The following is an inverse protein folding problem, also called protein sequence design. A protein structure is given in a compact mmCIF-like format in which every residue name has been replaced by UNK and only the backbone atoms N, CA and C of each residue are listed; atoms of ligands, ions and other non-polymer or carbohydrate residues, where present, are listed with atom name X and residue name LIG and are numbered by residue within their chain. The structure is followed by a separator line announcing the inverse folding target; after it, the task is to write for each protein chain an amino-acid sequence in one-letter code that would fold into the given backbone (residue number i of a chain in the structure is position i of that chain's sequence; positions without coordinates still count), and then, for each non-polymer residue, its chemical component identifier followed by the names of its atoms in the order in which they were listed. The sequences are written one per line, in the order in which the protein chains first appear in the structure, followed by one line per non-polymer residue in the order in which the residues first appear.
data_IF_809703131586
#
_entry.id   IF_809703131586
#
_cell.length_a   1.000
_cell.length_b   1.000
_cell.length_c   1.000
_cell.angle_alpha   90.00
_cell.angle_beta   90.00
_cell.angle_gamma   90.00
#
_symmetry.space_group_name_H-M   'P 1'
#
loop_
_entity.id
_entity.type
_entity.pdbx_description
1 polymer ?
#
# COMPACT_ATOMS: atom_id res chain seq x y z
N UNK A 1 -33.30 -35.28 -17.24
CA UNK A 1 -32.78 -33.71 -16.90
C UNK A 1 -31.39 -33.78 -17.30
N UNK A 2 -31.08 -33.42 -18.60
CA UNK A 2 -29.48 -32.76 -18.61
C UNK A 2 -29.06 -31.36 -18.20
N UNK A 3 -27.93 -31.75 -17.77
CA UNK A 3 -27.31 -30.03 -17.25
C UNK A 3 -26.58 -30.10 -18.67
N UNK A 4 -26.98 -29.32 -19.50
CA UNK A 4 -25.94 -28.51 -20.22
C UNK A 4 -24.45 -28.11 -19.81
N UNK A 5 -23.22 -28.42 -19.43
CA UNK A 5 -22.35 -28.29 -18.99
C UNK A 5 -21.56 -27.15 -20.01
N UNK A 6 -21.87 -26.33 -21.10
CA UNK A 6 -21.41 -25.74 -21.85
C UNK A 6 -22.10 -24.01 -22.18
N UNK A 7 -21.00 -23.41 -20.75
CA UNK A 7 -21.08 -22.36 -21.06
C UNK A 7 -19.69 -21.86 -19.82
N UNK A 8 -18.64 -21.62 -20.25
CA UNK A 8 -17.72 -20.79 -19.49
C UNK A 8 -16.98 -20.41 -20.70
N UNK A 9 -16.94 -19.59 -20.85
CA UNK A 9 -16.13 -18.85 -22.45
C UNK A 9 -14.68 -18.37 -22.30
N UNK A 10 -13.71 -19.49 -21.65
CA UNK A 10 -12.21 -18.99 -21.53
C UNK A 10 -11.60 -19.58 -22.10
N UNK A 11 -11.04 -19.32 -23.12
CA UNK A 11 -9.76 -19.28 -24.19
C UNK A 11 -8.53 -19.97 -23.33
N UNK A 12 -8.05 -21.06 -23.17
CA UNK A 12 -6.30 -20.96 -22.16
C UNK A 12 -6.10 -19.56 -23.41
N UNK A 13 -5.76 -18.85 -22.58
CA UNK A 13 -4.41 -17.76 -23.39
C UNK A 13 -3.37 -18.40 -23.86
N UNK A 14 -3.29 -18.60 -25.20
CA UNK A 14 -2.37 -19.28 -25.74
C UNK A 14 -1.14 -19.00 -25.29
N UNK A 15 -0.08 -19.74 -25.11
CA UNK A 15 1.34 -19.19 -24.81
C UNK A 15 2.40 -18.25 -25.93
N UNK A 16 2.24 -16.99 -25.07
CA UNK A 16 2.89 -16.03 -25.73
C UNK A 16 4.26 -16.34 -25.22
N UNK A 17 5.36 -16.78 -26.31
CA UNK A 17 6.89 -17.21 -26.52
C UNK A 17 7.43 -16.78 -25.48
N UNK A 18 8.19 -17.69 -24.44
CA UNK A 18 9.25 -17.77 -23.42
C UNK A 18 10.51 -17.29 -23.40
N UNK A 19 10.87 -15.87 -25.19
CA UNK A 19 12.23 -16.49 -25.06
C UNK A 19 12.78 -14.69 -25.33
N UNK A 20 11.76 -13.55 -24.61
CA UNK A 20 12.17 -12.37 -25.08
C UNK A 20 11.88 -11.70 -23.82
N UNK A 21 12.65 -11.11 -23.08
CA UNK A 21 13.04 -10.01 -21.79
C UNK A 21 13.07 -10.64 -20.58
N UNK A 22 13.64 -11.17 -19.82
CA UNK A 22 13.93 -11.04 -18.70
C UNK A 22 13.88 -10.10 -17.79
N UNK A 23 14.41 -9.52 -18.76
CA UNK A 23 14.86 -7.66 -17.86
C UNK A 23 13.13 -6.86 -17.85
N UNK A 24 12.34 -7.63 -18.88
CA UNK A 24 11.08 -7.04 -18.94
C UNK A 24 10.40 -7.26 -17.96
N UNK A 25 10.20 -8.23 -17.26
CA UNK A 25 9.11 -8.63 -16.31
C UNK A 25 9.83 -8.13 -14.66
N UNK A 26 10.84 -8.30 -14.34
CA UNK A 26 11.43 -8.15 -13.73
C UNK A 26 11.06 -5.80 -13.08
N UNK A 27 11.41 -5.31 -14.70
CA UNK A 27 11.39 -4.10 -14.79
C UNK A 27 9.91 -3.79 -14.36
N UNK A 28 8.80 -4.52 -15.38
CA UNK A 28 7.39 -4.23 -15.03
C UNK A 28 7.06 -4.24 -13.36
N UNK A 29 7.11 -5.33 -12.63
CA UNK A 29 7.36 -5.20 -11.32
C UNK A 29 7.85 -4.59 -10.46
N UNK A 30 8.70 -3.91 -10.75
CA UNK A 30 9.25 -2.77 -10.07
C UNK A 30 8.93 -1.64 -10.63
N UNK A 31 8.60 -1.39 -11.37
CA UNK A 31 7.49 -0.19 -11.58
C UNK A 31 6.45 -0.27 -10.93
N UNK A 32 5.48 -0.92 -10.93
CA UNK A 32 4.35 -1.28 -10.67
C UNK A 32 4.55 -1.14 -8.76
N UNK A 33 5.63 -2.24 -7.97
CA UNK A 33 6.15 -2.06 -6.70
C UNK A 33 6.14 -0.61 -6.53
N UNK A 34 6.81 0.39 -6.83
CA UNK A 34 7.51 1.67 -6.58
C UNK A 34 5.87 2.76 -6.59
N UNK A 35 5.23 1.88 -7.66
CA UNK A 35 3.87 3.29 -7.99
C UNK A 35 2.84 3.09 -7.45
N UNK A 36 2.65 1.67 -6.45
CA UNK A 36 1.59 1.59 -5.39
C UNK A 36 1.82 3.00 -4.33
N UNK A 37 2.92 3.52 -3.76
CA UNK A 37 2.59 4.83 -2.59
C UNK A 37 2.31 3.90 -1.16
N UNK A 38 2.14 2.47 -1.21
CA UNK A 38 2.07 2.12 0.04
C UNK A 38 3.34 1.16 0.55
N UNK A 39 3.79 1.20 -0.73
CA UNK A 39 5.41 0.19 -0.39
C UNK A 39 7.09 1.57 0.52
N UNK A 40 7.21 0.74 0.81
CA UNK A 40 8.81 1.57 1.73
C UNK A 40 9.57 2.51 0.63
N UNK A 41 9.07 2.35 -0.87
CA UNK A 41 9.61 3.38 -1.95
C UNK A 41 10.81 2.25 -2.26
N UNK A 42 11.70 0.99 -1.56
CA UNK A 42 12.68 0.78 -2.12
C UNK A 42 12.44 -0.40 -3.30
N UNK A 43 13.05 -0.87 -3.76
CA UNK A 43 13.14 -2.27 -4.94
C UNK A 43 14.84 -2.71 -5.18
N UNK A 44 15.15 -3.47 -4.35
CA UNK A 44 16.88 -3.69 -4.21
C UNK A 44 17.08 -5.39 -4.18
N UNK A 45 17.94 -6.06 -4.39
CA UNK A 45 18.51 -6.77 -4.79
C UNK A 45 17.63 -8.68 -4.00
N UNK A 46 16.96 -7.90 -2.75
CA UNK A 46 15.80 -9.14 -2.19
C UNK A 46 14.78 -8.96 -3.09
N UNK A 47 13.95 -8.11 -3.45
CA UNK A 47 12.15 -7.50 -4.60
C UNK A 47 12.96 -8.14 -5.60
N UNK A 48 14.24 -8.37 -5.96
CA UNK A 48 14.46 -8.70 -7.71
C UNK A 48 14.68 -10.16 -7.67
N UNK A 49 15.23 -10.49 -6.05
CA UNK A 49 15.16 -12.19 -6.45
C UNK A 49 14.44 -12.76 -6.18
N UNK A 50 13.00 -11.87 -5.85
CA UNK A 50 11.69 -12.45 -5.87
C UNK A 50 10.86 -12.25 -6.68
N UNK A 51 11.23 -11.55 -7.28
CA UNK A 51 10.50 -11.15 -8.89
C UNK A 51 11.40 -12.16 -9.60
N UNK A 52 12.59 -12.60 -9.87
CA UNK A 52 13.40 -13.43 -10.29
C UNK A 52 12.62 -15.27 -9.92
N UNK A 53 11.87 -15.28 -8.89
CA UNK A 53 11.45 -16.83 -8.28
C UNK A 53 10.07 -16.81 -8.82
N UNK A 54 9.22 -15.40 -9.17
CA UNK A 54 7.98 -15.32 -9.38
C UNK A 54 8.27 -15.58 -11.20
N UNK A 55 9.13 -15.08 -12.12
CA UNK A 55 9.50 -15.47 -13.31
C UNK A 55 9.70 -17.18 -13.67
N UNK A 56 10.85 -17.52 -13.24
CA UNK A 56 10.77 -18.83 -13.04
C UNK A 56 10.24 -19.96 -12.66
N UNK A 57 9.07 -19.56 -11.85
CA UNK A 57 7.60 -20.31 -11.45
C UNK A 57 6.91 -20.22 -12.28
N UNK A 58 6.89 -19.50 -14.00
CA UNK A 58 6.19 -19.41 -14.16
C UNK A 58 4.61 -18.61 -14.22
N UNK A 59 4.53 -17.65 -13.15
CA UNK A 59 3.39 -16.58 -13.06
C UNK A 59 3.83 -16.01 -13.59
N UNK A 60 2.07 -15.64 -14.70
CA UNK A 60 2.03 -14.51 -15.50
C UNK A 60 2.38 -13.01 -15.16
N UNK A 61 2.88 -12.20 -15.94
CA UNK A 61 2.74 -10.87 -15.17
C UNK A 61 1.78 -9.83 -14.94
N UNK A 62 0.47 -10.17 -15.58
CA UNK A 62 -0.71 -9.92 -15.50
C UNK A 62 -1.19 -10.20 -13.92
N UNK A 63 -0.92 -10.93 -13.51
CA UNK A 63 -1.60 -11.42 -12.64
C UNK A 63 -0.59 -10.98 -11.55
N UNK A 64 0.25 -11.24 -11.19
CA UNK A 64 1.47 -10.45 -10.40
C UNK A 64 0.94 -8.84 -10.06
N UNK A 65 0.88 -8.05 -11.13
CA UNK A 65 0.17 -6.90 -11.32
C UNK A 65 -1.00 -6.46 -10.46
N UNK A 66 -2.06 -7.48 -10.60
CA UNK A 66 -3.48 -7.37 -10.40
C UNK A 66 -3.31 -7.95 -8.77
N UNK A 67 -2.55 -8.50 -8.56
CA UNK A 67 -2.25 -9.27 -7.23
C UNK A 67 -1.68 -7.70 -6.14
N UNK A 68 -0.86 -7.43 -7.15
CA UNK A 68 0.13 -6.42 -5.95
C UNK A 68 -0.96 -4.99 -6.06
N UNK A 69 -1.69 -4.72 -7.01
CA UNK A 69 -3.06 -3.97 -6.99
C UNK A 69 -4.14 -4.14 -5.80
N UNK A 70 -4.88 -5.47 -5.41
CA UNK A 70 -5.77 -5.85 -4.76
C UNK A 70 -4.76 -6.06 -3.30
N UNK A 71 -4.02 -6.33 -3.54
CA UNK A 71 -2.90 -6.17 -1.66
C UNK A 71 -2.71 -4.62 -1.39
N UNK A 72 -2.35 -3.49 -2.41
CA UNK A 72 -2.25 -2.16 -2.08
C UNK A 72 -3.56 -1.49 -1.66
N UNK A 73 -4.79 -1.92 -2.42
CA UNK A 73 -6.23 -2.03 -1.56
C UNK A 73 -6.33 -2.33 -0.48
N UNK A 74 -6.18 -3.39 -0.20
CA UNK A 74 -6.31 -3.97 1.57
C UNK A 74 -6.04 -3.23 2.13
N UNK A 75 -4.49 -3.04 1.83
CA UNK A 75 -3.53 -2.41 2.60
C UNK A 75 -4.29 -0.76 3.05
N UNK A 76 -4.73 0.04 1.80
CA UNK A 76 -4.87 1.52 2.31
C UNK A 76 -6.78 1.47 3.15
N UNK A 77 -7.48 0.06 2.71
CA UNK A 77 -8.68 -0.07 3.26
C UNK A 77 -7.98 -0.11 4.94
N UNK A 78 -7.06 -1.02 5.55
CA UNK A 78 -6.84 -1.45 6.92
C UNK A 78 -6.47 -0.02 7.03
N UNK A 79 -5.51 0.90 6.87
CA UNK A 79 -4.88 2.42 6.69
C UNK A 79 -6.29 3.42 7.16
N UNK A 80 -7.16 3.56 6.34
CA UNK A 80 -8.85 4.10 6.29
C UNK A 80 -9.12 3.32 7.54
N UNK A 81 -9.42 2.21 7.70
CA UNK A 81 -10.33 1.61 9.13
C UNK A 81 -9.36 2.01 10.38
N UNK A 82 -8.35 1.22 10.29
CA UNK A 82 -7.71 1.38 11.71
C UNK A 82 -6.34 2.25 12.08
N UNK A 83 -6.86 3.16 11.13
CA UNK A 83 -5.37 4.22 11.20
C UNK A 83 -3.68 3.51 10.49
N UNK A 84 -2.81 4.22 10.52
CA UNK A 84 -1.42 4.27 9.89
C UNK A 84 -1.28 2.55 10.28
N UNK A 85 -0.51 1.76 9.75
CA UNK A 85 0.29 0.55 9.61
C UNK A 85 1.59 0.03 8.99
N UNK A 86 2.71 0.09 9.23
CA UNK A 86 3.86 -0.26 8.77
C UNK A 86 3.19 -0.36 7.15
N UNK A 87 4.11 0.78 5.94
CA UNK A 87 4.25 0.27 5.02
C UNK A 87 4.72 -1.42 3.99
N UNK A 88 4.55 -1.73 3.16
CA UNK A 88 4.43 -3.03 2.53
C UNK A 88 6.40 -3.10 2.06
N UNK A 89 6.69 -3.90 2.89
CA UNK A 89 8.87 -4.70 2.77
C UNK A 89 9.00 -5.36 1.53
N UNK A 90 7.89 -5.85 1.22
CA UNK A 90 8.55 -7.35 0.33
C UNK A 90 7.49 -7.99 -0.58
N UNK A 91 7.87 -8.11 -1.92
CA UNK A 91 7.70 -8.87 -2.61
C UNK A 91 6.93 -10.34 -2.04
N UNK A 92 7.20 -10.71 -0.93
CA UNK A 92 6.79 -11.81 -0.30
C UNK A 92 5.06 -11.56 -0.11
N UNK A 93 4.84 -10.23 0.61
CA UNK A 93 3.42 -9.40 1.06
C UNK A 93 2.30 -10.19 -0.39
N UNK A 94 2.89 -10.01 -1.47
CA UNK A 94 1.92 -10.30 -2.29
C UNK A 94 1.80 -11.82 -2.94
N UNK A 95 2.73 -12.67 -1.99
CA UNK A 95 2.32 -14.17 -2.70
C UNK A 95 1.13 -14.51 -2.29
N UNK A 96 0.18 -14.59 -1.36
CA UNK A 96 -0.91 -14.99 -0.78
C UNK A 96 -2.02 -14.65 -1.85
N UNK A 97 -1.78 -13.23 -2.08
CA UNK A 97 -2.93 -12.56 -3.30
C UNK A 97 -2.93 -13.38 -4.78
N UNK A 98 -1.46 -13.47 -5.18
CA UNK A 98 -0.97 -13.84 -6.14
C UNK A 98 -1.36 -15.57 -6.07
N UNK A 99 -1.24 -16.13 -5.05
CA UNK A 99 -1.61 -17.75 -4.75
C UNK A 99 -3.28 -17.95 -5.25
N UNK A 100 -4.06 -17.18 -4.43
CA UNK A 100 -5.24 -16.65 -4.72
C UNK A 100 -6.00 -16.57 -6.07
N UNK A 101 -5.11 -15.85 -6.89
CA UNK A 101 -5.38 -15.22 -8.25
C UNK A 101 -5.09 -16.45 -9.27
N UNK A 102 -3.88 -16.83 -8.97
CA UNK A 102 -3.43 -18.39 -9.46
C UNK A 102 -5.06 -19.40 -9.41
N UNK A 103 -5.12 -19.76 -8.35
CA UNK A 103 -6.38 -20.83 -7.88
C UNK A 103 -7.31 -20.18 -8.10
N UNK A 104 -7.75 -19.13 -8.27
CA UNK A 104 -9.25 -18.25 -8.73
C UNK A 104 -8.81 -16.92 -9.58
N UNK A 105 -9.28 -16.60 -10.54
CA UNK A 105 -9.02 -15.65 -11.39
C UNK A 105 -9.97 -14.29 -11.28
N UNK A 106 -9.63 -13.63 -10.92
CA UNK A 106 -11.21 -12.60 -10.98
C UNK A 106 -11.86 -12.14 -11.79
N UNK A 107 -12.73 -11.99 -12.47
CA UNK A 107 -13.45 -11.77 -13.46
C UNK A 107 -13.04 -10.39 -14.02
N UNK A 108 -12.65 -10.28 -15.66
CA UNK A 108 -12.21 -9.00 -16.27
C UNK A 108 -12.49 -8.03 -15.88
N UNK A 109 -14.23 -7.83 -15.84
CA UNK A 109 -14.41 -6.38 -15.47
C UNK A 109 -14.05 -5.68 -13.73
N UNK A 110 -13.77 -6.93 -12.84
CA UNK A 110 -13.23 -6.39 -11.66
C UNK A 110 -11.99 -6.32 -11.93
N UNK A 111 -10.75 -7.02 -12.52
CA UNK A 111 -9.70 -6.77 -12.58
C UNK A 111 -9.49 -5.37 -13.36
N UNK A 112 -9.96 -4.95 -14.18
CA UNK A 112 -10.07 -3.81 -15.19
C UNK A 112 -10.77 -2.49 -14.08
N UNK A 113 -11.32 -2.51 -12.95
CA UNK A 113 -11.57 -1.50 -12.01
C UNK A 113 -10.57 -1.42 -11.11
N UNK A 114 -9.54 -2.61 -10.76
CA UNK A 114 -8.18 -2.21 -9.90
C UNK A 114 -7.93 -1.21 -9.60
N UNK A 115 -7.48 -0.97 -10.58
CA UNK A 115 -6.53 0.26 -10.91
C UNK A 115 -7.24 1.72 -10.40
N UNK A 116 -8.13 1.89 -10.79
CA UNK A 116 -8.84 2.35 -10.13
C UNK A 116 -9.70 2.61 -9.00
N UNK A 117 -9.96 2.03 -7.97
CA UNK A 117 -10.16 1.66 -6.83
C UNK A 117 -8.91 2.01 -6.25
N UNK A 118 -7.63 1.28 -6.48
CA UNK A 118 -6.89 1.90 -5.86
C UNK A 118 -6.65 3.66 -5.78
N UNK A 119 -6.66 3.98 -6.81
CA UNK A 119 -6.18 5.49 -7.06
C UNK A 119 -7.59 6.19 -6.26
N UNK A 120 -8.52 5.77 -5.86
CA UNK A 120 -9.78 6.10 -5.09
C UNK A 120 -9.28 5.91 -3.86
N UNK A 121 -8.77 5.41 -3.17
CA UNK A 121 -8.26 4.66 -1.83
C UNK A 121 -6.79 5.30 -1.38
N UNK A 122 -6.48 5.52 -2.35
CA UNK A 122 -4.68 6.15 -2.02
C UNK A 122 -4.89 8.16 -1.64
N UNK A 123 -6.24 8.40 -2.95
CA UNK A 123 -6.26 9.82 -2.76
C UNK A 123 -7.66 10.09 -1.15
N UNK A 124 -8.35 8.84 -0.51
CA UNK A 124 -8.54 8.92 0.12
C UNK A 124 -8.06 9.02 1.31
N UNK A 125 -7.13 8.27 1.46
CA UNK A 125 -5.70 8.29 2.88
C UNK A 125 -5.31 9.25 2.40
N UNK A 126 -4.02 10.07 1.68
CA UNK A 126 -3.98 11.54 1.40
C UNK A 126 -4.09 12.38 2.00
N UNK A 127 -6.09 12.78 1.39
CA UNK A 127 -6.78 13.73 2.25
C UNK A 127 -6.80 13.34 3.79
N UNK A 128 -7.31 12.38 4.70
CA UNK A 128 -6.95 12.24 5.80
C UNK A 128 -5.97 12.30 6.61
N UNK A 129 -4.71 12.12 6.17
CA UNK A 129 -3.14 12.53 6.68
C UNK A 129 -3.25 13.81 6.72
N UNK A 130 -3.72 14.48 5.58
CA UNK A 130 -3.21 16.27 5.86
C UNK A 130 -4.38 16.43 6.35
N UNK A 131 -5.63 16.40 6.32
CA UNK A 131 -6.37 17.23 7.44
C UNK A 131 -6.07 16.83 8.51
N UNK A 132 -5.20 15.76 9.17
CA UNK A 132 -4.88 15.60 10.72
C UNK A 132 -3.63 15.96 10.48
N UNK A 133 -2.55 16.10 9.63
CA UNK A 133 -1.54 17.54 9.80
C UNK A 133 -2.16 18.85 9.92
N UNK A 134 -3.43 19.62 9.71
CA UNK A 134 -3.76 21.01 9.59
C UNK A 134 -4.32 21.04 10.72
N UNK A 135 -4.64 19.41 11.45
CA UNK A 135 -5.14 19.96 13.19
C UNK A 135 -4.43 19.72 14.03
N UNK A 136 -2.91 19.41 13.92
CA UNK A 136 -2.02 19.55 14.84
C UNK A 136 -1.36 21.22 15.29
N UNK A 137 -2.18 21.67 16.73
CA UNK A 137 -1.57 22.65 17.36
C UNK A 137 -0.21 23.56 16.81
N UNK A 138 0.10 24.09 16.72
CA UNK A 138 1.43 24.95 16.54
C UNK A 138 2.34 24.46 17.68
N UNK A 139 3.40 24.46 18.11
CA UNK A 139 3.98 24.08 18.89
C UNK A 139 4.27 25.67 19.70
N UNK A 140 3.93 27.14 18.89
CA UNK A 140 4.22 28.70 19.58
C UNK A 140 2.86 28.94 20.23
N UNK A 141 2.00 27.77 20.29
CA UNK A 141 0.44 28.49 21.00
C UNK A 141 -0.07 27.65 21.95
N UNK A 142 1.55 26.74 22.72
CA UNK A 142 1.91 26.32 23.75
C UNK A 142 2.68 27.16 24.75
N UNK A 143 2.65 28.23 25.01
CA UNK A 143 3.51 28.69 25.90
C UNK A 143 2.37 28.80 27.41
N UNK A 144 3.37 27.86 28.40
CA UNK A 144 2.42 27.60 29.86
C UNK A 144 2.05 29.20 30.11
N UNK A 145 1.41 29.69 30.49
CA UNK A 145 1.00 30.81 31.67
C UNK A 145 2.22 30.95 32.78
N UNK A 146 3.22 31.64 32.68
CA UNK A 146 3.66 32.43 33.48
C UNK A 146 3.65 33.71 33.97
N UNK A 147 2.69 34.03 34.90
CA UNK A 147 2.42 34.97 35.50
C UNK A 147 0.93 34.70 36.98
N UNK A 148 1.45 34.62 37.96
CA UNK A 148 0.89 34.64 39.21
C UNK A 148 2.06 34.23 40.39
N UNK A 149 2.95 35.11 40.50
CA UNK A 149 3.41 35.01 42.21
C UNK A 149 2.95 36.31 42.50
N UNK A 150 2.21 35.72 43.84
CA UNK A 150 1.54 36.76 44.57
C UNK A 150 2.79 37.51 45.76
N UNK A 151 3.01 38.43 45.60
CA UNK A 151 3.35 39.29 46.83
C UNK A 151 3.81 38.80 48.40
N UNK A 152 4.23 38.68 48.67
CA UNK A 152 4.75 39.12 50.27
C UNK A 152 6.04 40.48 50.60
N UNK A 153 6.13 41.12 51.26
CA UNK A 153 6.34 42.17 52.09
C UNK A 153 7.77 41.97 53.11
N UNK A 154 8.06 42.95 52.50
CA UNK A 154 9.36 44.08 53.14
C UNK A 154 9.21 44.63 54.15
N UNK A 155 9.39 43.69 55.51
CA UNK A 155 9.42 44.62 56.94
C UNK A 155 11.02 44.52 56.97
N UNK A 156 11.41 45.84 57.35
CA UNK A 156 12.73 45.79 57.35
C UNK A 156 12.95 46.28 59.01
N UNK A 157 12.80 45.45 59.62
CA UNK A 157 13.28 46.43 61.83
C UNK A 157 14.67 45.48 61.33
N UNK A 158 15.57 46.91 61.51
CA UNK A 158 17.09 46.99 62.09
C UNK A 158 16.99 47.51 63.23
N UNK A 159 16.99 46.65 64.34
CA UNK A 159 17.48 47.06 65.63
C UNK A 159 18.61 46.63 66.40
N UNK A 160 19.95 47.42 66.29
CA UNK A 160 20.71 47.52 67.08
C UNK A 160 22.30 48.42 66.99
#
# INVERSE_FOLDING_TARGET
MRIEDEFWPYHPSTNVSTAQCTNGYIAAIRQQFLALGCTTGRFGASEEAQARSLERRGVPLEIVRDAMIMAACRKYLSWLNNGYSEPICSIAYFESVIAEFLRCPPPPDYRNNLPFELKRLANHWARRVQTRQKQLPNPRDAQPDQQSHGKIRDDVEEVY
#
